data_IF_020333252155
#
_entry.id   IF_020333252155
#
_cell.length_a   1.000
_cell.length_b   1.000
_cell.length_c   1.000
_cell.angle_alpha   90.00
_cell.angle_beta   90.00
_cell.angle_gamma   90.00
#
_symmetry.space_group_name_H-M   'P 1'
#
loop_
_entity.id
_entity.type
_entity.pdbx_description
1 polymer ?
#
# COMPACT_ATOMS: atom_id res chain seq x y z
N UNK A 1 -4.44 1.66 9.35
CA UNK A 1 -3.70 2.21 9.92
C UNK A 1 -3.70 3.84 9.50
N UNK A 2 -3.33 4.93 9.87
CA UNK A 2 -2.40 6.31 9.34
C UNK A 2 -1.35 6.11 8.96
N UNK A 3 -0.79 6.65 7.50
CA UNK A 3 0.36 6.87 7.12
C UNK A 3 1.37 6.83 7.91
N UNK A 4 1.60 7.78 8.93
CA UNK A 4 2.35 7.79 9.96
C UNK A 4 2.45 6.66 11.13
N UNK A 5 1.73 6.16 11.32
CA UNK A 5 1.99 4.67 12.21
C UNK A 5 2.59 3.64 11.22
N UNK A 6 2.42 3.60 9.85
CA UNK A 6 2.51 2.60 8.91
C UNK A 6 3.95 3.03 8.95
N UNK A 7 5.08 4.28 8.56
CA UNK A 7 6.04 4.66 8.49
C UNK A 7 6.82 4.24 9.65
N UNK A 8 5.95 4.39 11.03
CA UNK A 8 6.74 3.40 11.96
C UNK A 8 6.85 2.12 12.02
N UNK A 9 6.32 1.63 11.74
CA UNK A 9 6.50 0.02 11.90
C UNK A 9 7.10 -0.38 10.34
N UNK A 10 7.25 0.39 9.16
CA UNK A 10 8.41 0.22 7.97
C UNK A 10 9.62 0.28 9.12
N UNK A 11 10.12 1.16 9.03
CA UNK A 11 11.33 1.85 10.02
C UNK A 11 11.79 0.79 11.35
N UNK A 12 10.63 0.13 11.70
CA UNK A 12 11.20 -1.17 12.66
C UNK A 12 11.26 -2.58 12.38
N UNK A 13 10.85 -2.40 10.76
CA UNK A 13 11.22 -3.14 10.19
C UNK A 13 10.12 -4.68 9.97
N UNK A 14 8.91 -4.02 10.49
CA UNK A 14 7.84 -5.21 10.29
C UNK A 14 7.41 -5.63 9.13
N UNK A 15 7.36 -4.95 8.40
CA UNK A 15 6.99 -5.50 6.91
C UNK A 15 7.54 -6.50 6.05
N UNK A 16 7.10 -6.80 5.12
CA UNK A 16 7.90 -7.67 4.33
C UNK A 16 7.68 -6.99 3.44
N UNK A 17 6.88 -6.89 2.19
CA UNK A 17 6.12 -6.47 1.00
C UNK A 17 4.99 -5.18 1.59
N UNK A 18 4.74 -4.30 0.10
CA UNK A 18 3.87 -3.37 -0.02
C UNK A 18 3.14 -3.60 -1.52
N UNK A 19 1.40 -3.39 -1.46
CA UNK A 19 1.06 -4.52 -2.52
C UNK A 19 -0.30 -3.09 -2.71
N UNK A 20 -0.63 -2.94 -4.02
CA UNK A 20 -1.39 -1.66 -4.47
C UNK A 20 -2.30 -2.79 -5.47
N UNK A 21 -3.73 -2.86 -4.79
CA UNK A 21 -4.54 -3.47 -5.19
C UNK A 21 -5.98 -2.07 -6.03
N UNK A 22 -6.42 -3.09 -6.74
CA UNK A 22 -7.90 -1.80 -7.43
C UNK A 22 -8.92 -2.46 -6.71
N UNK A 23 -9.72 -1.06 -6.01
CA UNK A 23 -11.00 -1.30 -4.61
C UNK A 23 -11.90 -1.79 -5.80
N UNK A 24 -12.45 -1.54 -7.06
CA UNK A 24 -12.76 -2.19 -7.65
C UNK A 24 -12.15 -2.16 -9.65
N UNK A 25 -12.88 -2.93 -10.52
CA UNK A 25 -11.84 -2.35 -11.87
C UNK A 25 -11.72 -1.20 -12.71
N UNK A 26 -13.16 -0.16 -11.48
CA UNK A 26 -12.91 1.57 -12.16
C UNK A 26 -12.73 2.05 -11.37
N UNK A 27 -13.17 2.46 -10.07
CA UNK A 27 -12.42 3.15 -8.80
C UNK A 27 -11.38 3.74 -8.35
N UNK A 28 -10.15 3.06 -8.55
CA UNK A 28 -9.29 3.34 -7.73
C UNK A 28 -8.68 1.96 -7.40
N UNK A 29 -7.69 2.52 -6.33
CA UNK A 29 -6.38 1.79 -6.02
C UNK A 29 -6.00 2.07 -4.29
N UNK A 30 -5.99 0.83 -3.67
CA UNK A 30 -5.54 0.81 -2.35
C UNK A 30 -4.12 0.11 -2.23
N UNK A 31 -3.57 0.41 -0.94
CA UNK A 31 -2.15 -0.34 -0.40
C UNK A 31 -2.42 -0.81 0.84
N UNK A 32 -2.36 -2.08 0.84
CA UNK A 32 -1.98 -3.00 1.60
C UNK A 32 -0.41 -3.53 2.36
N UNK A 33 -0.40 -3.64 2.91
CA UNK A 33 0.98 -3.81 3.82
C UNK A 33 0.87 -5.16 4.42
N UNK A 34 2.16 -5.87 3.97
CA UNK A 34 2.22 -7.44 4.47
C UNK A 34 3.36 -7.75 5.44
N UNK A 35 2.53 -8.18 6.67
CA UNK A 35 3.88 -7.98 7.73
C UNK A 35 4.80 -9.59 7.25
N UNK A 36 5.76 -9.21 8.53
CA UNK A 36 6.46 -11.14 8.13
C UNK A 36 5.74 -11.92 8.68
N UNK A 37 4.90 -11.67 9.18
CA UNK A 37 3.55 -12.66 10.46
C UNK A 37 2.86 -12.89 9.16
N UNK A 38 2.80 -12.40 7.88
CA UNK A 38 1.59 -12.65 6.77
C UNK A 38 0.26 -12.11 6.81
N UNK A 39 0.15 -10.60 8.15
CA UNK A 39 -0.75 -10.25 8.86
C UNK A 39 -0.92 -8.90 7.46
N UNK A 40 -2.07 -8.56 7.32
CA UNK A 40 -2.15 -7.88 6.06
C UNK A 40 -2.67 -6.63 7.11
N UNK A 41 -2.00 -5.32 6.67
CA UNK A 41 -2.45 -3.95 7.26
C UNK A 41 -2.61 -3.12 6.30
N UNK A 42 -4.00 -2.21 6.53
CA UNK A 42 -4.64 -1.53 5.46
C UNK A 42 -3.98 0.06 5.90
N UNK A 43 -3.90 0.66 4.61
CA UNK A 43 -3.86 2.77 4.88
C UNK A 43 -5.08 3.13 4.94
N UNK A 44 -5.64 3.44 6.11
CA UNK A 44 -6.88 4.05 6.33
C UNK A 44 -6.85 5.64 6.01
N UNK A 45 -8.19 5.84 5.74
CA UNK A 45 -8.55 7.56 5.65
C UNK A 45 -7.97 8.56 7.01
N UNK A 46 -7.43 9.45 6.91
CA UNK A 46 -6.98 10.23 8.24
C UNK A 46 -8.14 10.91 8.94
N UNK A 47 -9.31 10.83 8.38
CA UNK A 47 -10.44 11.27 9.47
C UNK A 47 -11.43 10.60 9.31
N UNK A 48 -11.55 9.08 9.02
CA UNK A 48 -12.48 8.29 9.10
C UNK A 48 -12.27 7.06 8.78
N UNK A 49 -12.46 6.08 9.69
CA UNK A 49 -11.99 4.45 9.68
C UNK A 49 -11.77 3.56 8.21
N UNK A 50 -12.57 4.10 7.06
CA UNK A 50 -12.21 3.68 5.88
C UNK A 50 -11.33 3.73 5.51
N UNK A 51 -10.99 2.49 4.45
CA UNK A 51 -9.89 1.90 3.61
C UNK A 51 -9.26 3.41 2.50
N UNK A 52 -8.05 3.90 2.76
CA UNK A 52 -7.58 5.22 1.46
C UNK A 52 -7.70 4.32 0.20
N UNK A 53 -8.43 5.25 -0.79
CA UNK A 53 -8.64 4.90 -1.61
C UNK A 53 -7.76 6.11 -2.98
N UNK A 54 -7.10 5.58 -3.51
CA UNK A 54 -6.03 6.22 -4.57
C UNK A 54 -7.27 5.99 -5.67
N UNK A 55 -6.68 7.81 -6.40
CA UNK A 55 -7.66 7.52 -7.85
C UNK A 55 -6.69 6.68 -9.21
N UNK A 56 -5.36 6.65 -8.79
CA UNK A 56 -4.37 6.37 -10.00
C UNK A 56 -3.20 5.57 -9.13
N UNK A 57 -2.54 4.86 -9.59
CA UNK A 57 -1.81 3.98 -8.78
C UNK A 57 -0.56 4.84 -8.96
N UNK A 58 -0.29 5.82 -9.92
CA UNK A 58 1.38 6.74 -9.30
C UNK A 58 0.73 7.08 -8.26
N UNK A 59 -1.01 8.02 -7.72
CA UNK A 59 -0.84 8.14 -6.75
C UNK A 59 -0.55 7.38 -5.19
N UNK A 60 -0.74 6.06 -5.70
CA UNK A 60 -0.53 4.67 -4.56
C UNK A 60 0.96 4.91 -4.10
N UNK A 61 1.46 4.67 -5.27
CA UNK A 61 3.27 4.49 -5.27
C UNK A 61 3.94 5.65 -5.03
N UNK A 62 3.53 6.83 -5.09
CA UNK A 62 4.09 8.11 -4.75
C UNK A 62 3.62 8.18 -2.94
N UNK A 63 2.22 7.21 -2.35
CA UNK A 63 2.49 6.96 -0.48
C UNK A 63 3.26 6.11 -0.25
N UNK A 64 3.52 4.79 -0.90
CA UNK A 64 4.34 3.82 -0.84
C UNK A 64 6.27 4.29 -0.77
N UNK A 65 6.44 5.01 -1.77
CA UNK A 65 7.80 5.63 -1.44
C UNK A 65 8.12 6.26 -0.40
N UNK A 66 7.17 7.77 -0.24
CA UNK A 66 7.11 8.46 1.13
C UNK A 66 7.26 7.98 2.24
N UNK A 67 6.57 6.16 2.62
CA UNK A 67 6.65 5.60 3.90
C UNK A 67 8.08 4.91 3.71
N UNK A 68 9.00 4.57 2.55
CA UNK A 68 10.24 4.47 2.57
C UNK A 68 10.51 2.53 1.57
N UNK A 69 9.35 2.47 0.99
CA UNK A 69 9.06 0.93 -0.01
C UNK A 69 10.11 1.41 -1.04
N UNK A 70 10.99 0.69 -2.10
CA UNK A 70 11.82 0.77 -3.17
C UNK A 70 10.78 0.09 -4.03
N UNK A 71 9.79 -0.68 -3.99
CA UNK A 71 9.00 -1.84 -4.63
C UNK A 71 7.74 -1.43 -4.24
N UNK A 72 6.61 -1.57 -5.55
CA UNK A 72 5.37 -1.97 -4.92
C UNK A 72 5.14 -2.89 -5.71
N UNK A 73 4.41 -4.35 -4.92
CA UNK A 73 4.01 -5.36 -6.26
C UNK A 73 2.59 -4.69 -6.60
N UNK A 74 2.51 -4.62 -7.79
CA UNK A 74 0.78 -4.40 -8.09
C UNK A 74 0.53 -5.76 -8.77
N UNK A 75 -0.97 -5.96 -8.26
CA UNK A 75 -2.09 -6.94 -8.23
C UNK A 75 -3.16 -6.49 -9.06
N UNK A 76 -3.41 -6.95 -10.25
CA UNK A 76 -5.34 -6.84 -10.81
C UNK A 76 -5.53 -8.32 -11.00
N UNK A 77 -6.90 -8.89 -10.74
CA UNK A 77 -6.99 -10.18 -10.86
C UNK A 77 -6.03 -11.39 -10.68
N UNK A 78 -5.73 -12.08 -11.55
CA UNK A 78 -4.73 -12.89 -11.85
C UNK A 78 -2.99 -12.44 -12.45
N UNK A 79 -2.99 -10.75 -12.82
CA UNK A 79 -1.83 -10.23 -13.45
C UNK A 79 -1.36 -9.85 -12.29
N UNK A 80 -0.02 -9.86 -12.30
CA UNK A 80 0.81 -9.92 -11.01
C UNK A 80 2.35 -9.22 -11.36
N UNK A 81 2.77 -7.87 -10.95
CA UNK A 81 4.13 -7.37 -11.65
C UNK A 81 4.71 -6.53 -9.97
N UNK A 82 6.01 -6.21 -10.22
CA UNK A 82 6.38 -5.36 -9.50
C UNK A 82 7.24 -3.88 -10.36
N UNK A 83 6.86 -2.65 -9.59
CA UNK A 83 6.90 -1.42 -10.06
C UNK A 83 8.25 -1.00 -9.06
N UNK A 84 9.18 -0.18 -9.79
CA UNK A 84 10.37 0.41 -9.18
C UNK A 84 10.09 2.03 -8.55
N UNK A 85 9.86 1.99 -7.12
CA UNK A 85 9.45 3.27 -6.49
C UNK A 85 9.97 4.40 -5.93
N UNK A 86 11.68 3.74 -5.82
CA UNK A 86 12.44 4.42 -5.54
C UNK A 86 13.80 4.69 -6.42
#
# INVERSE_FOLDING_TARGET
>A
MQEKEIKLLFKAGVFDSCQAIPVSMSRGWTLKFITRDQEVVTLNLQRSKGEREFKSLDGAAAVARRIGFDWLNVQIGDLQWREKVS
#
